data_IF_536751158655
#
_entry.id   IF_536751158655
#
_cell.length_a   1.000
_cell.length_b   1.000
_cell.length_c   1.000
_cell.angle_alpha   90.00
_cell.angle_beta   90.00
_cell.angle_gamma   90.00
#
_symmetry.space_group_name_H-M   'P 1'
#
loop_
_entity.id
_entity.type
_entity.pdbx_description
1 polymer ?
#
# COMPACT_ATOMS: atom_id res chain seq x y z
N UNK A 1 10.92 -2.47 1.33
CA UNK A 1 11.10 -3.07 0.91
C UNK A 1 10.26 -2.49 -0.94
N UNK A 2 10.75 -3.28 -1.45
CA UNK A 2 10.10 -3.15 -2.76
C UNK A 2 9.01 -4.14 -3.53
N UNK A 3 8.29 -3.41 -4.65
CA UNK A 3 7.47 -4.25 -4.87
C UNK A 3 7.13 -6.08 -5.10
N UNK A 4 8.04 -6.65 -5.70
CA UNK A 4 8.48 -7.73 -5.74
C UNK A 4 8.92 -8.68 -4.41
N UNK A 5 9.66 -8.07 -3.81
CA UNK A 5 9.83 -8.66 -1.83
C UNK A 5 8.49 -8.51 -1.30
N UNK A 6 7.61 -7.16 -1.42
CA UNK A 6 6.05 -7.13 -0.75
C UNK A 6 5.23 -8.74 -1.23
N UNK A 7 4.96 -8.48 -2.78
CA UNK A 7 4.51 -9.67 -3.41
C UNK A 7 4.99 -11.05 -2.80
N UNK A 8 5.90 -10.96 -2.58
CA UNK A 8 6.55 -12.43 -2.34
C UNK A 8 6.57 -12.77 -0.70
N UNK A 9 6.47 -11.90 0.01
CA UNK A 9 6.13 -11.96 1.45
C UNK A 9 4.91 -12.30 1.25
N UNK A 10 3.65 -11.29 0.99
CA UNK A 10 2.43 -11.83 0.67
C UNK A 10 2.11 -13.07 0.70
N UNK A 11 2.46 -13.71 -0.89
CA UNK A 11 2.62 -14.81 -1.00
C UNK A 11 3.07 -16.40 -0.25
N UNK A 12 4.20 -15.68 0.29
CA UNK A 12 4.56 -16.75 1.58
C UNK A 12 3.80 -16.77 2.59
N UNK A 13 3.08 -15.70 3.06
CA UNK A 13 2.00 -15.68 4.68
C UNK A 13 0.78 -16.54 4.02
N UNK A 14 0.25 -16.41 2.24
CA UNK A 14 -0.69 -16.73 1.89
C UNK A 14 -0.76 -18.30 1.82
N UNK A 15 0.46 -18.87 1.11
CA UNK A 15 0.88 -20.04 0.91
C UNK A 15 0.96 -20.82 2.68
N UNK A 16 1.08 -20.63 3.24
CA UNK A 16 0.97 -20.90 4.54
C UNK A 16 -0.06 -20.87 5.79
N UNK A 17 -1.03 -20.07 4.96
CA UNK A 17 -2.66 -20.30 5.93
C UNK A 17 -2.33 -19.15 6.68
N UNK A 18 -1.22 -18.17 6.62
CA UNK A 18 -1.11 -17.37 8.03
C UNK A 18 -2.29 -15.70 7.82
N UNK A 19 -2.41 -15.98 6.55
CA UNK A 19 -3.43 -15.18 5.85
C UNK A 19 -4.99 -15.66 5.77
N UNK A 20 -5.66 -14.61 5.92
CA UNK A 20 -7.29 -14.69 5.46
C UNK A 20 -7.76 -14.44 4.46
N UNK A 21 -8.42 -14.94 2.59
CA UNK A 21 -8.26 -14.78 1.52
C UNK A 21 -8.58 -13.21 1.54
N UNK A 22 -9.46 -12.45 2.44
CA UNK A 22 -9.82 -11.27 2.23
C UNK A 22 -8.46 -10.35 2.71
N UNK A 23 -7.87 -10.51 3.14
CA UNK A 23 -6.90 -9.93 3.61
C UNK A 23 -5.64 -9.95 2.75
N UNK A 24 -5.22 -11.15 2.21
CA UNK A 24 -4.48 -11.06 1.15
C UNK A 24 -4.81 -10.65 -0.06
N UNK A 25 -6.44 -10.43 -0.80
CA UNK A 25 -6.74 -9.70 -1.40
C UNK A 25 -6.02 -8.73 -1.45
N UNK A 26 -6.47 -7.65 0.10
CA UNK A 26 -6.99 -6.40 -0.03
C UNK A 26 -5.25 -5.97 0.04
N UNK A 27 -4.19 -6.61 0.79
CA UNK A 27 -2.90 -6.66 0.33
C UNK A 27 -2.24 -6.40 -1.08
N UNK A 28 -2.25 -7.43 -1.83
CA UNK A 28 -2.15 -7.10 -3.12
C UNK A 28 -2.23 -6.12 -3.95
N UNK A 29 -4.10 -5.63 -3.49
CA UNK A 29 -4.59 -4.21 -4.05
C UNK A 29 -3.57 -3.34 -3.62
N UNK A 30 -3.79 -2.97 -2.15
CA UNK A 30 -3.06 -1.75 -1.73
C UNK A 30 -1.04 -2.03 -2.01
N UNK A 31 -0.67 -2.85 -2.20
CA UNK A 31 0.39 -3.37 -3.13
C UNK A 31 0.75 -2.31 -4.26
N UNK A 32 -0.41 -2.57 -4.96
CA UNK A 32 -0.43 -2.12 -6.59
C UNK A 32 -0.58 -0.57 -6.53
N UNK A 33 -1.69 -0.57 -5.69
CA UNK A 33 -2.17 1.24 -5.54
C UNK A 33 -1.11 2.34 -5.41
N UNK A 34 -0.20 1.75 -4.16
CA UNK A 34 0.80 2.53 -4.01
C UNK A 34 1.76 2.46 -4.97
N UNK A 35 2.06 1.41 -5.26
CA UNK A 35 4.03 1.23 -5.61
C UNK A 35 3.65 1.31 -7.25
N UNK A 36 2.32 1.64 -7.89
CA UNK A 36 2.04 1.52 -9.23
C UNK A 36 1.21 2.60 -9.70
N UNK A 37 0.36 2.84 -8.74
CA UNK A 37 -0.39 3.91 -9.29
C UNK A 37 -0.09 5.44 -8.20
N UNK A 38 0.63 5.19 -7.10
CA UNK A 38 0.41 6.23 -6.50
C UNK A 38 -0.42 7.25 -5.42
N UNK A 39 -1.15 6.45 -5.31
CA UNK A 39 -2.27 6.83 -4.12
C UNK A 39 -2.81 7.79 -3.07
N UNK A 40 -2.67 8.42 -3.24
CA UNK A 40 -2.15 9.77 -2.05
C UNK A 40 -3.46 9.58 -1.19
N UNK A 41 -4.36 8.97 -1.28
CA UNK A 41 -5.16 8.95 -0.31
C UNK A 41 -4.88 8.03 0.67
N UNK A 42 -4.43 6.96 0.41
CA UNK A 42 -4.10 5.93 0.83
C UNK A 42 -2.87 5.59 1.59
N UNK A 43 -1.85 7.32 1.52
CA UNK A 43 -0.29 7.58 1.47
C UNK A 43 -1.16 8.16 2.96
N UNK A 44 -1.95 8.84 3.15
CA UNK A 44 -2.33 9.40 4.25
C UNK A 44 -3.12 8.76 5.59
N UNK A 45 -3.42 7.00 5.23
CA UNK A 45 -3.80 6.80 6.17
C UNK A 45 -2.52 5.90 6.91
N UNK A 46 -2.71 6.66 8.88
CA UNK A 46 -2.20 6.17 9.25
C UNK A 46 -2.45 5.30 10.54
N UNK A 47 -3.59 4.97 9.93
CA UNK A 47 -4.50 4.23 11.36
C UNK A 47 -5.32 3.04 10.95
N UNK A 48 -5.82 1.68 11.28
CA UNK A 48 -6.41 0.86 11.10
C UNK A 48 -7.42 1.47 11.15
N UNK A 49 -8.49 2.41 11.98
CA UNK A 49 -10.06 3.37 11.54
C UNK A 49 -10.18 3.71 9.80
N UNK A 50 -8.80 4.81 9.89
CA UNK A 50 -8.87 5.75 8.68
C UNK A 50 -8.50 4.48 7.73
N UNK A 51 -8.06 3.47 7.40
CA UNK A 51 -7.87 2.25 6.54
C UNK A 51 -8.99 1.88 6.10
N UNK A 52 -9.78 1.09 7.09
CA UNK A 52 -10.91 0.60 6.96
C UNK A 52 -11.70 0.89 6.25
N UNK A 53 -11.93 2.32 6.80
CA UNK A 53 -13.04 3.40 6.32
C UNK A 53 -12.44 3.53 4.30
N UNK A 54 -11.16 3.43 4.22
CA UNK A 54 -11.12 3.97 2.86
C UNK A 54 -11.18 2.62 2.11
N UNK A 55 -10.91 1.09 2.47
CA UNK A 55 -11.01 -0.42 2.33
C UNK A 55 -12.81 -0.16 2.13
N UNK A 56 -13.54 0.00 3.13
CA UNK A 56 -14.63 0.14 2.74
C UNK A 56 -15.38 0.54 1.47
N UNK A 57 -15.06 1.64 1.30
CA UNK A 57 -14.75 2.78 0.20
C UNK A 57 -14.64 2.49 -1.33
N UNK A 58 -13.55 2.22 -1.17
CA UNK A 58 -13.06 0.92 -2.33
C UNK A 58 -14.11 -0.28 -2.89
N UNK A 59 -14.23 -0.74 -1.64
CA UNK A 59 -15.20 -2.41 -2.22
C UNK A 59 -16.51 -1.87 -2.60
N UNK A 60 -16.77 -0.36 -1.79
CA UNK A 60 -18.25 -0.31 -2.53
C UNK A 60 -18.46 0.41 -3.96
N UNK A 61 -16.96 0.91 -3.95
CA UNK A 61 -17.14 1.79 -5.43
C UNK A 61 -16.49 0.46 -6.63
N UNK A 62 -15.88 -0.43 -6.05
CA UNK A 62 -15.98 -1.55 -6.90
C UNK A 62 -16.90 -2.81 -7.13
N UNK A 63 -17.88 -2.52 -6.21
CA UNK A 63 -19.37 -3.46 -6.44
C UNK A 63 -20.43 -2.48 -7.30
N UNK A 64 -20.01 -1.30 -7.14
CA UNK A 64 -20.95 -0.29 -8.17
C UNK A 64 -20.11 -0.35 -9.64
N UNK A 65 -19.15 -0.65 -9.88
CA UNK A 65 -18.54 -0.32 -11.02
C UNK A 65 -18.45 -2.23 -11.96
N UNK A 66 -18.22 -3.08 -11.37
CA UNK A 66 -17.93 -4.34 -11.34
C UNK A 66 -19.49 -5.48 -12.04
N UNK A 67 -19.27 -6.10 -12.38
CA UNK A 67 -20.36 -7.24 -12.35
C UNK A 67 -20.53 -8.10 -11.57
N UNK A 68 -21.11 -8.49 -11.00
CA UNK A 68 -21.56 -9.53 -9.48
C UNK A 68 -20.36 -10.24 -10.07
N UNK A 69 -20.18 -11.52 -11.16
CA UNK A 69 -19.32 -12.57 -11.24
C UNK A 69 -17.65 -11.84 -10.94
N UNK A 70 -17.36 -10.93 -11.93
CA UNK A 70 -16.17 -9.66 -11.49
C UNK A 70 -15.64 -9.43 -10.07
N UNK A 71 -17.18 -9.25 -9.25
CA UNK A 71 -16.42 -8.61 -7.84
C UNK A 71 -16.33 -10.13 -7.14
N UNK A 72 -17.37 -11.19 -7.42
CA UNK A 72 -17.29 -11.77 -6.60
C UNK A 72 -15.66 -12.89 -6.74
N UNK A 73 -15.14 -13.14 -8.08
CA UNK A 73 -13.64 -13.65 -7.97
C UNK A 73 -12.76 -12.39 -7.52
N UNK A 74 -12.82 -11.44 -7.76
CA UNK A 74 -11.93 -10.49 -7.42
C UNK A 74 -11.76 -10.56 -5.55
N UNK A 75 -12.61 -11.07 -5.03
CA UNK A 75 -12.68 -11.06 -3.32
C UNK A 75 -13.19 -12.36 -3.03
N UNK A 76 -12.94 -13.40 -3.73
CA UNK A 76 -13.21 -14.59 -3.59
C UNK A 76 -14.53 -14.96 -2.51
N UNK A 77 -15.67 -14.22 -2.98
CA UNK A 77 -16.60 -14.09 -2.15
C UNK A 77 -17.82 -15.30 -3.58
N UNK A 78 -18.56 -16.21 -2.40
CA UNK A 78 -19.43 -16.96 -3.30
C UNK A 78 -20.68 -16.23 -4.45
N UNK A 79 -20.80 -16.67 -5.32
CA UNK A 79 -22.08 -16.22 -5.88
C UNK A 79 -23.38 -15.78 -5.06
N UNK A 80 -23.88 -14.57 -4.87
CA UNK A 80 -24.85 -14.05 -3.95
C UNK A 80 -24.84 -12.85 -3.28
N UNK A 81 -26.23 -12.49 -3.10
CA UNK A 81 -26.45 -11.04 -2.66
C UNK A 81 -25.27 -10.19 -2.04
N UNK A 82 -24.44 -9.64 -2.45
CA UNK A 82 -23.20 -8.94 -2.11
C UNK A 82 -23.26 -8.05 -1.20
N UNK A 83 -24.26 -7.70 -0.63
CA UNK A 83 -23.85 -6.50 0.67
C UNK A 83 -23.81 -6.89 1.61
N UNK A 84 -24.15 -8.34 2.72
CA UNK A 84 -23.80 -8.91 3.42
C UNK A 84 -22.30 -9.53 3.63
N UNK A 85 -21.75 -10.07 1.89
CA UNK A 85 -20.51 -10.80 1.92
C UNK A 85 -19.69 -9.62 2.02
N UNK A 86 -19.89 -8.09 2.06
CA UNK A 86 -18.73 -7.00 1.42
C UNK A 86 -18.73 -7.00 2.67
N UNK A 87 -19.62 -7.13 3.97
CA UNK A 87 -19.20 -6.68 5.55
C UNK A 87 -18.97 -7.75 5.95
N UNK A 88 -19.12 -8.91 5.69
CA UNK A 88 -18.23 -10.23 6.28
C UNK A 88 -16.69 -10.26 5.26
N UNK A 89 -16.41 -9.98 4.44
CA UNK A 89 -15.18 -10.28 4.03
C UNK A 89 -14.44 -8.65 4.60
N UNK A 90 -15.09 -7.72 5.00
CA UNK A 90 -14.21 -6.62 5.78
C UNK A 90 -14.01 -6.78 7.06
N UNK A 91 -14.85 -8.01 7.89
CA UNK A 91 -14.77 -8.41 8.70
C UNK A 91 -13.40 -9.73 9.19
N UNK A 92 -12.92 -9.98 8.02
CA UNK A 92 -11.99 -10.93 7.83
C UNK A 92 -10.30 -10.77 7.83
N UNK A 93 -10.48 -8.90 7.08
CA UNK A 93 -9.33 -8.42 6.89
C UNK A 93 -8.28 -7.91 8.31
N UNK A 94 -7.48 -8.11 8.13
CA UNK A 94 -6.29 -7.94 9.14
C UNK A 94 -5.52 -6.54 8.78
N UNK A 95 -6.75 -5.54 9.47
CA UNK A 95 -5.61 -4.14 9.27
C UNK A 95 -4.78 -3.61 9.86
N UNK A 96 -3.93 -4.34 10.44
CA UNK A 96 -2.75 -4.32 11.19
C UNK A 96 -1.91 -4.56 10.44
N UNK A 97 -2.11 -5.74 10.24
CA UNK A 97 -1.35 -6.57 8.58
C UNK A 97 -1.26 -5.19 7.80
N UNK A 98 -2.38 -5.24 7.12
CA UNK A 98 -2.41 -4.27 5.37
C UNK A 98 -1.44 -2.89 6.30
N UNK A 99 -2.04 -2.15 7.40
CA UNK A 99 -1.43 -0.33 7.62
C UNK A 99 0.44 -1.19 8.01
N UNK A 100 0.25 -1.71 8.05
CA UNK A 100 2.30 -2.55 8.39
C UNK A 100 2.46 -2.43 7.05
N UNK A 101 1.65 -2.81 5.91
CA UNK A 101 2.51 -2.81 4.61
C UNK A 101 2.21 -1.49 3.93
N UNK A 102 1.18 -0.84 4.47
CA UNK A 102 1.31 0.60 3.70
C UNK A 102 2.16 1.74 4.46
N UNK A 103 2.58 1.68 5.45
CA UNK A 103 3.92 1.98 6.52
C UNK A 103 4.73 1.69 5.76
N UNK A 104 5.43 0.55 5.83
CA UNK A 104 6.57 0.16 5.08
C UNK A 104 6.78 0.48 3.50
N UNK A 105 6.15 0.60 2.90
CA UNK A 105 5.96 1.40 1.25
C UNK A 105 5.63 2.56 1.17
N UNK A 106 5.06 3.09 2.00
CA UNK A 106 4.53 4.61 1.73
C UNK A 106 5.39 5.70 2.15
N UNK A 107 6.45 4.88 3.58
CA UNK A 107 7.36 5.92 3.68
C UNK A 107 8.94 5.86 2.57
N UNK A 108 8.89 6.35 1.63
CA UNK A 108 9.78 6.21 0.89
C UNK A 108 11.29 6.82 1.59
N UNK A 109 12.32 6.00 1.34
CA UNK A 109 13.50 6.63 2.13
C UNK A 109 13.71 7.87 1.71
N UNK A 110 14.14 8.35 3.03
CA UNK A 110 14.77 9.81 2.52
C UNK A 110 15.99 10.06 1.51
N UNK A 111 15.33 10.66 0.38
CA UNK A 111 16.48 10.86 -0.41
C UNK A 111 17.12 11.64 0.49
N UNK A 112 18.36 10.77 0.64
CA UNK A 112 19.61 11.58 0.71
C UNK A 112 20.53 11.93 -0.67
N UNK A 113 19.78 13.06 -0.75
CA UNK A 113 20.48 13.59 -2.27
C UNK A 113 21.74 13.91 -1.98
N UNK A 114 22.55 13.34 -2.90
CA UNK A 114 24.45 13.28 -2.95
C UNK A 114 24.71 15.31 -2.86
N UNK A 115 25.04 15.53 -1.42
CA UNK A 115 25.38 16.63 -1.74
C UNK A 115 26.62 16.72 -2.90
N UNK A 116 26.49 16.99 -4.01
CA UNK A 116 27.08 17.43 -5.10
C UNK A 116 28.82 17.70 -3.90
N UNK A 117 29.55 16.85 -4.75
CA UNK A 117 31.02 16.42 -4.54
C UNK A 117 31.29 17.77 -5.87
N UNK A 118 32.07 19.25 -5.09
CA UNK A 118 32.70 20.10 -6.01
C UNK A 118 34.30 19.76 -5.91
N UNK A 119 34.72 18.98 -7.17
CA UNK A 119 36.14 18.35 -7.37
C UNK A 119 37.13 20.24 -7.83
N UNK A 120 37.74 20.42 -6.94
CA UNK A 120 38.75 21.38 -7.45
C UNK A 120 38.87 22.71 -7.58
N UNK A 121 39.35 23.24 -7.55
CA UNK A 121 39.97 24.58 -8.03
C UNK A 121 40.76 25.81 -7.08
N UNK A 122 41.96 25.94 -7.29
CA UNK A 122 42.78 26.91 -6.47
C UNK A 122 42.67 28.43 -7.07
N UNK A 123 42.18 29.04 -6.56
CA UNK A 123 43.37 30.47 -5.93
C UNK A 123 43.21 31.69 -5.52
N UNK A 124 44.00 31.93 -4.58
CA UNK A 124 44.63 33.16 -4.23
C UNK A 124 43.77 33.97 -4.26
N UNK A 125 44.19 34.91 -2.82
CA UNK A 125 44.00 36.29 -2.26
C UNK A 125 42.85 37.20 -2.27
N UNK A 126 43.13 38.42 -0.86
CA UNK A 126 43.44 39.13 -0.76
C UNK A 126 42.63 39.93 0.77
N UNK A 127 43.98 40.17 1.48
CA UNK A 127 44.04 40.83 2.99
C UNK A 127 43.03 41.47 2.92
N UNK A 128 42.59 41.63 4.85
CA UNK A 128 42.91 42.88 5.32
C UNK A 128 43.51 42.95 6.66
N UNK A 129 44.25 43.93 7.09
CA UNK A 129 44.66 44.16 7.92
C UNK A 129 44.54 45.42 8.51
N UNK A 130 43.90 46.23 9.52
CA UNK A 130 44.43 47.86 9.98
C UNK A 130 45.52 48.28 9.05
#
# INVERSE_FOLDING_TARGET
>A
MNRSQALQYIKQLSEKGELEEATHRYALIIVDLILDEGNEELLHCHTTERLSAWIRRDALARQAKLSEEAFAEQFGIGHGNAYGCIEQMLSCIDYEFVLDLLIKHGQGSPEISPSKQDPGGKQVAQTPRN
#
